data_IF_723992153534
#
_entry.id   IF_723992153534
#
_cell.length_a   1.000
_cell.length_b   1.000
_cell.length_c   1.000
_cell.angle_alpha   90.00
_cell.angle_beta   90.00
_cell.angle_gamma   90.00
#
_symmetry.space_group_name_H-M   'P 1'
#
loop_
_entity.id
_entity.type
_entity.pdbx_description
1 polymer ?
#
# COMPACT_ATOMS: atom_id res chain seq x y z
N UNK A 1 5.68 1.44 -21.96
CA UNK A 1 4.17 1.23 -21.19
C UNK A 1 5.11 1.74 -19.30
N UNK A 2 4.92 3.30 -19.42
CA UNK A 2 4.98 4.05 -18.35
C UNK A 2 5.09 3.35 -16.83
N UNK A 3 6.00 3.20 -16.62
CA UNK A 3 5.43 2.38 -15.26
C UNK A 3 5.33 3.57 -13.88
N UNK A 4 3.98 3.06 -13.41
CA UNK A 4 3.92 4.21 -11.66
C UNK A 4 4.75 4.56 -11.37
N UNK A 5 4.63 6.39 -11.32
CA UNK A 5 5.98 6.45 -10.11
C UNK A 5 5.17 7.10 -8.37
N UNK A 6 5.63 6.55 -7.60
CA UNK A 6 5.21 6.32 -6.44
C UNK A 6 4.32 8.36 -5.98
N UNK A 7 3.74 8.91 -5.72
CA UNK A 7 3.23 10.14 -5.30
C UNK A 7 4.07 10.03 -3.47
N UNK A 8 3.97 9.04 -2.86
CA UNK A 8 4.18 9.48 -1.79
C UNK A 8 5.54 8.41 -0.91
N UNK A 9 5.47 9.15 0.33
CA UNK A 9 7.25 8.30 0.97
C UNK A 9 6.47 6.67 1.53
N UNK A 10 6.88 5.85 1.00
CA UNK A 10 7.08 4.54 1.31
C UNK A 10 8.75 3.96 1.66
N UNK A 11 8.00 3.30 2.86
CA UNK A 11 9.61 2.45 3.40
C UNK A 11 9.24 1.05 3.48
N UNK A 12 9.97 0.36 3.56
CA UNK A 12 10.40 -1.55 3.77
C UNK A 12 9.82 -1.25 5.54
N UNK A 13 8.82 -2.53 5.68
CA UNK A 13 8.28 -2.58 7.18
C UNK A 13 9.30 -3.44 7.59
N UNK A 14 9.76 -4.31 7.03
CA UNK A 14 11.06 -5.19 7.64
C UNK A 14 12.68 -5.12 7.29
N UNK A 15 13.26 -4.27 7.53
CA UNK A 15 14.81 -4.32 7.41
C UNK A 15 15.53 -4.64 7.80
N UNK A 16 16.17 -5.90 6.59
CA UNK A 16 17.45 -7.46 7.35
C UNK A 16 16.40 -8.51 7.72
N UNK A 17 14.91 -8.74 7.21
CA UNK A 17 14.09 -9.97 7.60
C UNK A 17 14.91 -10.47 6.02
N UNK A 18 14.39 -11.73 5.24
CA UNK A 18 14.65 -12.14 4.65
C UNK A 18 13.11 -13.20 4.25
N UNK A 19 12.36 -13.55 3.07
CA UNK A 19 11.22 -14.19 2.89
C UNK A 19 11.86 -16.06 2.79
N UNK A 20 10.46 -16.64 2.44
CA UNK A 20 10.90 -17.98 2.16
C UNK A 20 11.74 -18.49 0.92
N UNK A 21 11.91 -17.66 0.04
CA UNK A 21 13.51 -17.59 -0.73
C UNK A 21 14.66 -17.28 -0.36
N UNK A 22 14.92 -16.44 0.43
CA UNK A 22 16.05 -15.93 1.23
C UNK A 22 16.40 -14.57 0.43
N UNK A 23 15.70 -14.26 0.00
CA UNK A 23 15.78 -12.23 -0.56
C UNK A 23 14.88 -11.79 0.53
N UNK A 24 15.15 -10.49 0.53
CA UNK A 24 14.74 -9.52 1.53
C UNK A 24 13.02 -9.50 1.85
N UNK A 25 12.41 -9.47 2.71
CA UNK A 25 10.93 -8.98 2.38
C UNK A 25 10.42 -7.98 1.62
N UNK A 26 9.38 -8.32 0.50
CA UNK A 26 9.15 -7.06 0.14
C UNK A 26 7.42 -7.36 0.45
N UNK A 27 7.58 -6.02 1.61
CA UNK A 27 6.68 -5.42 2.49
C UNK A 27 7.08 -3.92 2.79
N UNK A 28 6.12 -3.74 2.81
CA UNK A 28 6.66 -1.53 2.28
C UNK A 28 4.79 -1.01 2.67
N UNK A 29 5.38 -0.07 3.81
CA UNK A 29 4.23 1.00 4.50
C UNK A 29 4.28 2.40 3.77
N UNK A 30 3.14 2.52 3.33
CA UNK A 30 3.51 4.04 2.93
C UNK A 30 3.26 4.68 4.17
N UNK A 31 3.83 6.08 3.72
CA UNK A 31 3.71 7.54 5.62
C UNK A 31 3.38 8.67 4.84
N UNK A 32 1.88 9.30 5.22
CA UNK A 32 1.94 10.58 4.90
C UNK A 32 1.87 11.27 6.29
N UNK A 33 2.45 12.17 6.47
CA UNK A 33 2.35 13.39 7.59
C UNK A 33 2.83 12.44 9.06
N UNK A 34 3.57 11.68 8.59
CA UNK A 34 3.85 10.33 10.10
C UNK A 34 3.07 9.58 10.34
N UNK A 35 2.20 9.38 9.13
CA UNK A 35 0.93 8.11 9.94
C UNK A 35 1.08 7.16 8.75
N UNK A 36 0.51 5.51 8.97
CA UNK A 36 0.85 4.52 7.88
C UNK A 36 -0.70 4.99 7.42
N UNK A 37 -0.21 5.35 6.27
CA UNK A 37 -1.85 5.13 5.25
C UNK A 37 -2.17 4.45 4.19
N UNK A 38 -0.93 3.05 4.43
CA UNK A 38 -1.17 1.62 3.46
C UNK A 38 -0.30 1.17 3.49
N UNK A 39 -0.48 -0.25 3.08
CA UNK A 39 0.70 -1.26 3.29
C UNK A 39 1.03 -1.91 2.10
N UNK A 40 1.30 -2.48 1.30
CA UNK A 40 1.68 -3.54 0.12
C UNK A 40 3.06 -4.58 0.83
N UNK A 41 2.01 -5.82 0.46
CA UNK A 41 3.23 -7.34 0.49
C UNK A 41 3.04 -8.01 -0.59
N UNK A 42 4.16 -8.43 -0.94
CA UNK A 42 3.90 -9.87 -1.79
C UNK A 42 3.94 -11.13 -1.27
N UNK A 43 3.04 -11.39 -2.13
CA UNK A 43 2.72 -12.91 -1.43
C UNK A 43 3.47 -14.25 -2.42
N UNK A 44 4.32 -14.95 -1.79
CA UNK A 44 5.24 -15.45 -1.58
C UNK A 44 4.93 -17.10 -1.88
N UNK A 45 4.05 -17.11 -0.92
CA UNK A 45 3.47 -18.51 -0.57
C UNK A 45 1.76 -18.56 -0.47
N UNK A 46 0.87 -19.57 -0.92
CA UNK A 46 -0.67 -19.74 -1.12
C UNK A 46 -1.09 -19.24 -2.18
N UNK A 47 -2.84 -19.43 -1.91
CA UNK A 47 -3.47 -19.35 -3.42
C UNK A 47 -2.88 -17.89 -4.00
N UNK A 48 -2.69 -16.61 -3.90
CA UNK A 48 -2.41 -15.74 -4.54
C UNK A 48 -1.12 -15.44 -4.40
N UNK A 49 0.15 -16.55 -4.60
CA UNK A 49 1.56 -16.65 -4.64
C UNK A 49 1.76 -15.46 -6.10
N UNK A 50 2.44 -14.75 -5.95
CA UNK A 50 2.96 -13.91 -7.42
C UNK A 50 2.18 -12.53 -7.17
N UNK A 51 1.42 -12.51 -6.48
CA UNK A 51 0.40 -11.12 -6.46
C UNK A 51 0.96 -10.28 -4.86
N UNK A 52 0.64 -9.04 -5.62
CA UNK A 52 1.16 -8.06 -4.25
C UNK A 52 -0.75 -7.83 -3.66
N UNK A 53 -0.50 -7.87 -2.42
CA UNK A 53 -1.56 -7.65 -1.31
C UNK A 53 -1.34 -5.69 -1.44
N UNK A 54 -2.38 -5.27 -1.15
CA UNK A 54 -2.59 -4.07 -0.80
C UNK A 54 -3.10 -3.71 0.46
N UNK A 55 -3.33 -2.99 0.97
CA UNK A 55 -3.90 -2.61 2.50
C UNK A 55 -4.21 -1.01 2.26
N UNK A 56 -5.59 -0.11 2.06
CA UNK A 56 -5.57 0.65 2.54
C UNK A 56 -5.24 1.25 4.24
N UNK A 57 -4.50 2.00 5.31
CA UNK A 57 -4.51 1.94 5.95
C UNK A 57 -5.14 3.16 7.09
N UNK A 58 -5.29 3.76 8.04
CA UNK A 58 -5.81 4.17 8.59
C UNK A 58 -5.04 5.76 8.96
N UNK A 59 -5.57 7.19 8.54
CA UNK A 59 -5.48 8.26 9.30
C UNK A 59 -6.26 9.02 10.31
N UNK A 60 -5.08 9.43 11.42
CA UNK A 60 -6.58 9.72 12.51
C UNK A 60 -7.38 11.09 12.31
N UNK A 61 -7.11 11.11 11.52
CA UNK A 61 -8.06 12.91 10.45
C UNK A 61 -8.82 12.36 9.81
N UNK A 62 -9.15 10.88 9.33
CA UNK A 62 -10.31 10.34 8.84
C UNK A 62 -10.88 9.29 9.24
N UNK A 63 -12.31 9.43 9.28
CA UNK A 63 -13.18 8.63 9.91
C UNK A 63 -14.57 7.92 9.12
N UNK A 64 -14.15 8.10 7.59
CA UNK A 64 -14.70 7.10 6.65
C UNK A 64 -14.25 6.32 6.28
N UNK A 65 -15.13 5.45 5.93
CA UNK A 65 -14.42 3.71 5.47
C UNK A 65 -14.73 4.08 3.58
N UNK A 66 -13.76 4.07 3.24
CA UNK A 66 -14.23 3.74 1.28
C UNK A 66 -13.56 2.11 1.30
N UNK A 67 -14.41 1.61 0.45
CA UNK A 67 -14.22 0.36 -0.11
C UNK A 67 -14.10 -0.18 -1.68
N UNK A 68 -13.39 -0.96 -2.00
CA UNK A 68 -12.65 -1.74 -1.42
C UNK A 68 -11.52 -1.09 -0.12
N UNK A 69 -11.18 -1.90 0.99
CA UNK A 69 -10.00 -1.38 1.72
C UNK A 69 -8.79 -2.21 1.71
N UNK A 70 -8.83 -2.94 0.44
CA UNK A 70 -7.82 -3.59 0.10
C UNK A 70 -7.88 -4.93 -1.00
N UNK A 71 -6.84 -5.68 -1.76
CA UNK A 71 -7.17 -6.49 -2.92
C UNK A 71 -5.93 -6.81 -2.97
N UNK A 72 -5.95 -7.34 -4.41
CA UNK A 72 -4.48 -7.84 -4.88
C UNK A 72 -4.44 -7.54 -6.20
N UNK A 73 -2.98 -7.12 -6.52
CA UNK A 73 -2.60 -6.41 -7.97
C UNK A 73 -1.34 -7.24 -7.80
N UNK A 74 -1.16 -7.23 -9.34
CA UNK A 74 0.03 -7.89 -10.67
C UNK A 74 0.85 -7.53 -10.31
N UNK A 75 1.30 -6.08 -9.64
CA UNK A 75 2.80 -5.93 -9.78
C UNK A 75 2.92 -4.87 -8.43
N UNK A 76 3.74 -4.72 -8.09
CA UNK A 76 4.68 -3.90 -6.68
C UNK A 76 3.87 -2.23 -7.40
N UNK A 77 4.19 -1.57 -8.31
CA UNK A 77 3.73 -0.47 -9.33
C UNK A 77 2.36 0.03 -8.84
N UNK A 78 1.37 -1.31 -9.14
CA UNK A 78 -0.04 -1.19 -9.04
C UNK A 78 -0.43 -1.10 -7.64
N UNK A 79 0.04 -2.23 -7.01
CA UNK A 79 -0.10 -1.96 -5.23
C UNK A 79 0.05 -1.08 -4.79
N UNK A 80 1.31 -0.15 -5.41
CA UNK A 80 1.68 1.27 -4.39
C UNK A 80 0.23 2.28 -5.28
N UNK A 81 -0.10 2.08 -6.87
CA UNK A 81 -1.43 3.13 -6.76
C UNK A 81 -2.40 3.00 -6.40
N UNK A 82 -2.84 1.73 -6.23
CA UNK A 82 -4.28 1.49 -5.44
C UNK A 82 -4.15 2.11 -4.01
N UNK A 83 -3.19 1.71 -3.22
CA UNK A 83 -2.99 2.22 -2.22
C UNK A 83 -3.07 4.04 -2.07
N UNK A 84 -2.27 4.31 -2.99
CA UNK A 84 -2.92 6.00 -3.17
C UNK A 84 -3.89 6.57 -3.44
N UNK A 85 -4.80 6.17 -4.56
CA UNK A 85 -5.62 6.17 -4.67
C UNK A 85 -7.13 5.89 -3.72
N UNK A 86 -6.91 4.78 -2.68
CA UNK A 86 -7.17 4.46 -1.74
C UNK A 86 -7.45 5.74 -0.70
N UNK A 87 -6.26 6.06 -0.24
CA UNK A 87 -5.95 7.14 0.50
C UNK A 87 -6.51 9.00 -0.10
N UNK A 88 -6.21 8.83 -1.25
CA UNK A 88 -6.93 10.20 -1.43
C UNK A 88 -8.82 10.00 -1.92
N UNK A 89 -8.93 8.92 -2.02
CA UNK A 89 -10.45 8.68 -1.99
C UNK A 89 -11.11 9.00 -0.32
N UNK A 90 -10.27 8.93 0.50
CA UNK A 90 -10.20 8.65 1.73
C UNK A 90 -10.64 10.01 2.09
N UNK A 91 -9.66 10.48 1.65
CA UNK A 91 -9.47 12.18 2.04
C UNK A 91 -10.88 13.43 1.84
N UNK A 92 -10.81 12.72 -0.21
CA UNK A 92 -12.07 13.24 -0.60
C UNK A 92 -13.34 13.25 0.36
N UNK A 93 -13.61 12.13 0.50
CA UNK A 93 -14.56 11.25 1.51
C UNK A 93 -14.77 12.32 2.90
N UNK A 94 -13.88 12.14 3.64
CA UNK A 94 -13.52 13.16 5.08
C UNK A 94 -13.64 14.50 4.44
N UNK A 95 -14.08 15.20 3.28
CA UNK A 95 -13.72 16.88 2.91
C UNK A 95 -12.25 17.28 3.12
N UNK A 96 -11.14 16.58 3.05
CA UNK A 96 -10.14 16.86 3.01
C UNK A 96 -9.39 17.00 1.58
N UNK A 97 -8.80 18.00 1.18
CA UNK A 97 -8.02 18.34 -0.06
C UNK A 97 -7.16 16.64 -0.68
N UNK A 98 -7.31 16.60 -1.13
CA UNK A 98 -6.22 15.41 -1.71
C UNK A 98 -4.95 16.06 -1.92
N UNK A 99 -3.94 15.17 -1.93
CA UNK A 99 -2.43 15.30 -1.79
C UNK A 99 -1.41 15.15 -2.83
#
# INVERSE_FOLDING_TARGET
MTEYQRRYHWKRTWPGENGLDGKPLEDYVCVIDGENTGRISYQEAGPMKGKWLWNGGHSRKIRVTVMPQGGYASSRSEAVRLVEEHYDAQRVAAGLPPI
#
